data_IF_521407541421
#
_entry.id   IF_521407541421
#
_cell.length_a   1.000
_cell.length_b   1.000
_cell.length_c   1.000
_cell.angle_alpha   90.00
_cell.angle_beta   90.00
_cell.angle_gamma   90.00
#
_symmetry.space_group_name_H-M   'P 1'
#
loop_
_entity.id
_entity.type
_entity.pdbx_description
1 polymer ?
#
# COMPACT_ATOMS: atom_id res chain seq x y z
N UNK A 1 -7.91 18.17 14.64
CA UNK A 1 -8.03 18.46 13.50
C UNK A 1 -9.44 17.65 13.08
N UNK A 2 -9.97 18.02 11.90
CA UNK A 2 -11.02 17.66 11.29
C UNK A 2 -10.22 17.82 9.56
N UNK A 3 -9.73 16.70 9.62
CA UNK A 3 -8.89 16.18 8.24
C UNK A 3 -9.90 17.14 6.90
N UNK A 4 -10.98 16.53 6.68
CA UNK A 4 -12.29 16.75 5.44
C UNK A 4 -12.24 18.20 5.25
N UNK A 5 -11.84 18.93 6.15
CA UNK A 5 -12.26 20.39 5.69
C UNK A 5 -10.45 20.73 5.06
N UNK A 6 -9.36 20.21 5.75
CA UNK A 6 -8.05 20.82 5.35
C UNK A 6 -7.92 21.25 4.14
N UNK A 7 -7.16 22.53 4.00
CA UNK A 7 -6.72 22.68 2.46
C UNK A 7 -5.16 22.63 2.84
N UNK A 8 -4.64 21.45 2.43
CA UNK A 8 -3.46 21.19 1.98
C UNK A 8 -2.70 21.83 1.56
N UNK A 9 -1.39 21.99 1.63
CA UNK A 9 -0.49 22.61 1.74
C UNK A 9 0.58 22.32 2.37
N UNK A 10 1.93 22.77 2.32
CA UNK A 10 3.36 22.56 2.93
C UNK A 10 2.70 22.75 4.62
N UNK A 11 2.55 23.99 4.93
CA UNK A 11 1.60 24.47 6.19
C UNK A 11 1.39 23.65 6.92
N UNK A 12 -0.14 23.24 5.99
CA UNK A 12 -0.71 22.28 6.84
C UNK A 12 -0.68 21.23 6.89
N UNK A 13 -0.04 20.47 6.25
CA UNK A 13 1.19 18.90 6.53
C UNK A 13 1.88 19.20 7.44
N UNK A 14 2.11 19.82 7.73
CA UNK A 14 3.27 20.15 8.85
C UNK A 14 2.50 20.08 10.34
N UNK A 15 1.69 20.59 10.25
CA UNK A 15 0.39 20.62 11.24
C UNK A 15 -0.29 19.40 11.61
N UNK A 16 -0.44 18.47 10.16
CA UNK A 16 -0.98 17.47 10.41
C UNK A 16 0.26 16.33 11.15
N UNK A 17 1.62 16.84 10.49
CA UNK A 17 2.64 15.92 10.88
C UNK A 17 2.80 15.39 12.90
N UNK A 18 2.32 16.92 13.11
CA UNK A 18 2.29 17.30 14.68
C UNK A 18 0.95 16.55 15.26
N UNK A 19 -0.11 17.20 14.58
CA UNK A 19 -1.18 15.70 14.72
C UNK A 19 -1.51 14.25 14.87
N UNK A 20 -0.52 13.70 13.81
CA UNK A 20 -0.46 12.62 13.66
C UNK A 20 0.90 12.08 14.78
N UNK A 21 1.42 12.58 15.41
CA UNK A 21 2.80 12.66 16.45
C UNK A 21 2.04 12.47 17.86
N UNK A 22 0.91 13.33 18.19
CA UNK A 22 -0.02 13.01 19.27
C UNK A 22 -0.65 11.46 20.03
N UNK A 23 -0.72 10.74 18.43
CA UNK A 23 -0.91 9.12 18.30
C UNK A 23 -0.20 8.67 19.10
N UNK A 24 1.53 9.03 18.70
CA UNK A 24 2.20 8.11 18.67
C UNK A 24 2.34 7.04 20.43
N UNK A 25 2.65 5.67 20.33
CA UNK A 25 2.77 4.47 21.60
C UNK A 25 4.42 4.42 21.51
N UNK A 26 5.24 4.42 22.17
CA UNK A 26 6.48 3.97 22.43
C UNK A 26 6.46 2.66 22.90
N UNK A 27 5.91 1.96 23.20
CA UNK A 27 6.20 0.37 23.88
C UNK A 27 5.42 0.03 22.02
N UNK A 28 4.32 0.61 21.52
CA UNK A 28 3.53 -0.24 20.15
C UNK A 28 5.13 0.22 19.41
N UNK A 29 5.70 1.36 19.11
CA UNK A 29 6.88 1.58 18.43
C UNK A 29 7.88 0.88 18.33
N UNK A 30 8.02 0.81 20.19
CA UNK A 30 9.35 -0.37 19.58
C UNK A 30 9.19 -1.85 19.50
N UNK A 31 7.48 -2.47 19.88
CA UNK A 31 7.49 -3.73 19.51
C UNK A 31 7.12 -3.65 17.70
N UNK A 32 6.74 -3.55 16.67
CA UNK A 32 6.11 -3.03 15.73
C UNK A 32 7.68 -3.09 15.19
N UNK A 33 8.29 -2.16 15.50
CA UNK A 33 9.81 -2.13 14.68
C UNK A 33 10.59 -2.85 14.49
N UNK A 34 10.17 -3.71 15.69
CA UNK A 34 11.35 -5.33 15.71
C UNK A 34 10.82 -6.32 14.11
N UNK A 35 9.43 -5.85 14.05
CA UNK A 35 8.80 -6.59 12.93
C UNK A 35 8.91 -5.99 11.41
N UNK A 36 9.38 -4.69 11.39
CA UNK A 36 9.30 -3.85 9.91
C UNK A 36 10.75 -3.74 10.09
N UNK A 37 11.76 -4.11 10.57
CA UNK A 37 13.37 -4.08 10.33
C UNK A 37 13.78 -3.52 9.19
N UNK A 38 12.85 -3.86 7.54
CA UNK A 38 13.53 -3.14 6.47
C UNK A 38 13.01 -1.36 6.36
N UNK A 39 12.07 -0.87 6.94
CA UNK A 39 11.86 0.36 7.07
C UNK A 39 12.75 1.17 7.04
N UNK A 40 13.25 2.10 5.83
CA UNK A 40 13.93 3.19 6.26
C UNK A 40 13.62 4.67 6.89
N UNK A 41 12.61 4.61 6.77
CA UNK A 41 11.82 5.51 7.79
C UNK A 41 12.06 4.89 8.90
N UNK A 42 11.72 6.44 10.00
CA UNK A 42 11.77 6.23 11.42
C UNK A 42 10.07 6.42 11.57
N UNK A 43 9.68 5.15 13.03
CA UNK A 43 8.06 5.20 13.43
C UNK A 43 8.30 5.87 14.56
N UNK A 44 6.86 6.67 14.52
CA UNK A 44 6.22 7.30 15.56
C UNK A 44 5.36 6.20 16.63
N UNK A 45 5.16 5.22 16.11
CA UNK A 45 4.41 4.32 16.73
C UNK A 45 2.75 4.45 16.43
N UNK A 46 2.39 5.29 16.07
CA UNK A 46 1.07 5.03 15.62
C UNK A 46 0.37 3.88 15.03
N UNK A 47 -0.48 3.29 15.88
CA UNK A 47 -1.37 1.87 15.25
C UNK A 47 -2.05 2.25 14.31
N UNK A 48 -2.04 0.92 13.64
CA UNK A 48 -2.99 0.93 12.16
C UNK A 48 -4.25 1.54 12.21
N UNK A 49 -5.35 0.85 13.07
CA UNK A 49 -6.81 1.40 12.86
C UNK A 49 -6.86 3.13 13.26
N UNK A 50 -5.69 3.39 13.38
CA UNK A 50 -5.69 5.08 13.99
C UNK A 50 -5.62 5.47 12.45
N UNK A 51 -4.92 5.21 11.54
CA UNK A 51 -4.04 5.77 10.48
C UNK A 51 -5.05 4.98 9.03
N UNK A 52 -5.27 4.30 9.30
CA UNK A 52 -6.92 3.62 8.52
C UNK A 52 -8.09 4.72 8.67
N UNK A 53 -8.45 5.41 9.94
CA UNK A 53 -9.68 6.04 10.17
C UNK A 53 -8.68 7.33 9.74
N UNK A 54 -8.05 8.35 10.06
CA UNK A 54 -7.19 9.12 9.66
C UNK A 54 -7.29 9.04 7.80
N UNK A 55 -6.73 8.21 7.20
CA UNK A 55 -7.29 8.19 5.96
C UNK A 55 -8.00 8.26 5.27
N UNK A 56 -9.19 7.47 6.05
CA UNK A 56 -10.75 7.55 5.76
C UNK A 56 -11.24 8.97 5.63
N UNK A 57 -10.56 9.46 6.48
CA UNK A 57 -11.29 11.28 6.92
C UNK A 57 -10.31 12.09 5.86
N UNK A 58 -9.18 12.11 5.12
CA UNK A 58 -8.95 12.64 4.50
C UNK A 58 -9.48 12.52 2.89
N UNK A 59 -9.71 11.29 2.63
CA UNK A 59 -10.29 10.86 1.79
C UNK A 59 -11.85 11.64 1.22
N UNK A 60 -12.72 12.04 2.56
CA UNK A 60 -13.63 12.37 2.50
C UNK A 60 -14.04 14.20 2.18
N UNK A 61 -12.51 14.85 2.25
CA UNK A 61 -12.25 16.02 1.54
C UNK A 61 -11.15 16.43 0.57
N UNK A 62 -10.30 16.54 0.64
CA UNK A 62 -9.27 16.88 -1.03
C UNK A 62 -7.98 16.12 -0.78
N UNK A 63 -8.33 15.21 -1.18
CA UNK A 63 -7.28 13.65 -1.17
C UNK A 63 -5.97 13.82 -1.80
N UNK A 64 -6.09 14.60 -3.45
CA UNK A 64 -5.58 14.68 -4.02
C UNK A 64 -4.70 16.15 -3.84
N UNK A 65 -5.12 17.14 -3.06
CA UNK A 65 -4.38 18.05 -2.89
C UNK A 65 -3.04 17.48 -1.12
N UNK A 66 -4.13 16.65 -0.54
CA UNK A 66 -3.25 15.81 0.45
C UNK A 66 -2.06 14.98 -0.09
N UNK A 67 -2.14 14.21 -1.38
CA UNK A 67 -0.72 13.41 -2.11
C UNK A 67 0.06 14.87 -2.89
N UNK A 68 -1.02 15.17 -3.17
CA UNK A 68 0.37 16.66 -3.29
C UNK A 68 1.32 17.15 -2.52
N UNK A 69 0.61 17.68 -1.42
CA UNK A 69 1.21 18.35 -0.45
C UNK A 69 2.26 17.52 0.54
N UNK A 70 2.23 16.31 0.42
CA UNK A 70 2.73 14.80 1.30
C UNK A 70 4.12 15.31 1.12
N UNK A 71 5.24 15.30 2.19
CA UNK A 71 6.45 14.93 1.98
C UNK A 71 6.17 13.80 3.27
N UNK A 72 6.85 12.47 2.49
CA UNK A 72 7.19 11.69 3.87
C UNK A 72 8.58 11.52 4.53
N UNK A 73 8.32 11.37 5.45
CA UNK A 73 9.83 11.68 6.47
C UNK A 73 9.37 10.35 7.73
N UNK A 74 8.20 9.31 8.10
CA UNK A 74 8.24 8.24 8.60
C UNK A 74 7.35 6.94 8.19
N UNK A 75 7.01 6.33 8.58
CA UNK A 75 6.74 4.84 8.22
C UNK A 75 5.10 4.87 8.61
N UNK A 76 4.57 5.89 8.90
CA UNK A 76 3.47 6.33 9.48
C UNK A 76 2.58 7.10 8.25
N UNK A 77 3.41 8.00 7.98
CA UNK A 77 3.25 8.99 6.50
C UNK A 77 3.17 8.16 5.34
N UNK A 78 3.91 7.21 5.23
CA UNK A 78 3.88 6.87 4.05
C UNK A 78 2.98 5.29 3.82
N UNK A 79 2.12 4.94 5.39
CA UNK A 79 1.19 3.96 5.21
C UNK A 79 0.10 5.06 5.35
N UNK A 80 -0.40 6.16 5.48
CA UNK A 80 -1.49 7.07 5.27
C UNK A 80 -1.35 7.41 3.71
N UNK A 81 -0.24 7.85 3.26
CA UNK A 81 -0.32 7.93 1.88
C UNK A 81 -0.50 6.93 1.05
N UNK A 82 -0.15 5.59 1.12
CA UNK A 82 -0.50 4.26 0.53
C UNK A 82 -1.99 4.20 0.84
N UNK A 83 -2.78 4.55 2.10
CA UNK A 83 -4.17 4.02 2.07
C UNK A 83 -4.96 5.86 1.85
N UNK A 84 -4.56 6.45 1.29
CA UNK A 84 -5.07 7.37 0.84
C UNK A 84 -5.40 7.18 -0.61
N UNK A 85 -4.12 7.05 -1.04
CA UNK A 85 -3.94 6.58 -2.46
C UNK A 85 -5.36 5.39 -3.02
N UNK A 86 -4.96 3.84 -2.40
CA UNK A 86 -6.08 3.16 -2.41
C UNK A 86 -6.99 3.16 -2.58
N UNK A 87 -7.41 4.30 -1.65
CA UNK A 87 -8.95 4.61 -1.14
C UNK A 87 -9.89 6.14 -1.98
N UNK A 88 -8.95 6.12 -2.88
CA UNK A 88 -9.20 7.35 -3.59
C UNK A 88 -10.90 7.17 -4.62
N UNK A 89 -11.68 7.85 -4.70
CA UNK A 89 -12.99 7.36 -5.38
C UNK A 89 -12.55 7.78 -6.83
N UNK A 90 -12.12 7.14 -7.51
CA UNK A 90 -12.09 7.26 -9.05
C UNK A 90 -11.40 6.04 -9.83
N UNK A 91 -12.04 5.95 -10.91
CA UNK A 91 -11.46 4.47 -11.76
C UNK A 91 -10.10 4.21 -11.68
N UNK A 92 -9.98 2.81 -11.73
CA UNK A 92 -8.78 2.29 -11.75
C UNK A 92 -7.58 2.82 -12.62
N UNK A 93 -7.88 2.93 -13.66
CA UNK A 93 -7.06 3.78 -14.70
C UNK A 93 -6.83 4.53 -14.43
N UNK A 94 -7.35 6.28 -13.88
CA UNK A 94 -7.19 7.17 -13.59
C UNK A 94 -6.29 6.93 -12.07
N UNK A 95 -6.06 6.02 -11.42
CA UNK A 95 -5.63 5.77 -10.25
C UNK A 95 -4.22 5.20 -9.89
N UNK A 96 -3.88 4.80 -11.06
CA UNK A 96 -2.55 3.92 -11.23
C UNK A 96 -1.69 5.35 -11.44
N UNK A 97 -1.94 6.20 -11.86
CA UNK A 97 -0.78 7.00 -11.61
C UNK A 97 -0.68 7.76 -10.31
N UNK A 98 -1.30 8.03 -9.80
CA UNK A 98 -1.21 7.63 -7.97
C UNK A 98 -1.14 6.37 -7.51
N UNK A 99 -0.52 5.46 -8.00
CA UNK A 99 -0.21 4.01 -7.38
C UNK A 99 1.55 4.37 -7.54
N UNK A 100 1.56 4.20 -9.03
CA UNK A 100 3.04 4.79 -9.62
C UNK A 100 3.78 5.90 -8.49
N UNK A 101 3.47 6.59 -8.30
CA UNK A 101 3.83 7.69 -7.80
C UNK A 101 3.64 7.58 -6.20
N UNK A 102 3.27 5.99 -5.68
CA UNK A 102 3.56 5.86 -4.37
C UNK A 102 4.21 4.68 -4.28
N UNK A 103 4.44 3.97 -4.90
CA UNK A 103 5.65 2.64 -5.18
C UNK A 103 6.67 3.06 -4.56
N UNK A 104 7.50 3.59 -4.59
CA UNK A 104 8.56 4.11 -4.12
C UNK A 104 8.68 4.68 -2.88
N UNK A 105 7.66 4.87 -2.12
CA UNK A 105 7.30 4.93 -0.64
C UNK A 105 7.15 3.42 0.13
N UNK A 106 7.36 2.59 -0.68
CA UNK A 106 7.10 1.14 -0.32
C UNK A 106 8.52 0.48 0.63
N UNK A 107 8.91 0.53 1.36
CA UNK A 107 9.65 0.13 1.86
C UNK A 107 10.00 -1.00 3.11
N UNK A 108 8.52 -1.77 3.20
CA UNK A 108 8.46 -2.88 4.06
C UNK A 108 6.81 -3.53 3.43
N UNK A 109 6.99 -4.69 4.16
CA UNK A 109 5.64 -5.48 3.68
C UNK A 109 4.82 -4.97 4.26
N UNK A 110 4.10 -4.18 5.99
CA UNK A 110 3.18 -3.64 6.43
C UNK A 110 2.69 -2.44 5.64
N UNK A 111 3.57 -1.55 5.44
CA UNK A 111 3.13 -0.57 4.09
C UNK A 111 2.23 -1.15 3.07
N UNK A 112 3.25 -2.39 2.08
CA UNK A 112 2.49 -2.82 1.07
C UNK A 112 1.08 -3.80 1.16
N UNK A 113 1.19 -4.69 2.08
CA UNK A 113 -0.01 -5.39 2.36
C UNK A 113 -1.54 -4.94 2.65
N UNK A 114 -0.97 -3.66 3.21
CA UNK A 114 -2.05 -2.73 3.34
C UNK A 114 -2.70 -1.82 2.68
N UNK A 115 -1.68 -1.18 1.87
CA UNK A 115 -2.15 -0.61 0.30
C UNK A 115 -3.10 -1.91 -0.32
N UNK A 116 -2.10 -3.20 -0.76
CA UNK A 116 -2.79 -3.83 -1.48
C UNK A 116 -4.18 -4.44 -0.75
N UNK A 117 -4.60 -4.44 0.18
CA UNK A 117 -5.97 -5.04 1.28
C UNK A 117 -6.56 -3.34 0.84
N UNK A 118 -6.30 -2.27 0.85
CA UNK A 118 -7.25 -1.27 0.66
C UNK A 118 -7.64 -0.65 -0.72
N UNK A 119 -7.15 -1.13 -1.58
CA UNK A 119 -7.44 -0.75 -2.88
C UNK A 119 -8.71 -1.51 -3.69
N UNK A 120 -9.00 -2.36 -3.18
CA UNK A 120 -10.91 -2.90 -3.55
C UNK A 120 -11.18 -2.23 -5.14
N UNK A 121 -10.65 -2.77 -6.10
CA UNK A 121 -10.74 -2.80 -7.52
C UNK A 121 -12.03 -3.32 -7.32
N UNK A 122 -13.04 -2.52 -8.49
CA UNK A 122 -14.23 -3.34 -9.36
C UNK A 122 -13.88 -4.47 -10.07
N UNK A 123 -14.75 -5.69 -10.31
CA UNK A 123 -15.20 -6.47 -11.19
C UNK A 123 -14.54 -6.28 -12.65
N UNK A 124 -15.07 -4.98 -13.21
CA UNK A 124 -14.93 -4.26 -14.53
C UNK A 124 -13.31 -3.93 -14.33
N UNK A 125 -12.46 -3.87 -13.39
CA UNK A 125 -11.16 -3.49 -13.50
C UNK A 125 -10.37 -3.90 -13.49
N UNK A 126 -10.33 -5.43 -12.87
CA UNK A 126 -9.60 -6.40 -13.12
C UNK A 126 -8.64 -6.91 -14.51
N UNK A 127 -8.90 -6.67 -15.56
CA UNK A 127 -8.46 -6.51 -16.18
C UNK A 127 -6.70 -5.48 -16.20
N UNK A 128 -7.52 -4.33 -16.12
CA UNK A 128 -6.48 -2.83 -15.90
C UNK A 128 -5.28 -3.80 -14.90
N UNK A 129 -6.28 -4.17 -13.65
CA UNK A 129 -4.76 -4.15 -12.71
C UNK A 129 -4.55 -5.58 -12.88
N UNK A 130 -4.38 -6.42 -13.59
CA UNK A 130 -3.79 -7.18 -14.09
C UNK A 130 -2.13 -6.98 -15.23
N UNK A 131 -2.72 -5.79 -15.99
CA UNK A 131 -1.78 -5.50 -16.84
C UNK A 131 -0.74 -4.39 -15.82
N UNK A 132 -1.02 -3.61 -14.72
CA UNK A 132 -0.64 -3.04 -13.96
C UNK A 132 0.11 -4.21 -13.40
N UNK A 133 0.00 -5.31 -12.87
CA UNK A 133 0.84 -6.41 -11.76
C UNK A 133 1.48 -7.09 -12.93
N UNK A 134 1.36 -7.01 -14.21
CA UNK A 134 2.18 -8.09 -15.72
C UNK A 134 3.62 -6.76 -15.44
N UNK A 135 3.36 -5.63 -15.63
CA UNK A 135 4.35 -4.78 -15.41
C UNK A 135 5.52 -4.55 -14.53
N UNK A 136 4.74 -4.58 -13.34
CA UNK A 136 5.63 -4.36 -12.13
C UNK A 136 6.33 -5.64 -11.08
N UNK A 137 5.76 -7.00 -11.57
CA UNK A 137 6.10 -8.34 -10.99
C UNK A 137 7.40 -8.93 -11.16
N UNK A 138 8.13 -8.19 -12.24
CA UNK A 138 9.59 -8.79 -12.24
C UNK A 138 10.38 -7.68 -12.24
N UNK A 139 10.23 -7.02 -11.51
CA UNK A 139 11.12 -5.31 -11.06
C UNK A 139 12.19 -5.98 -10.50
N UNK A 140 13.11 -5.24 -10.41
CA UNK A 140 14.34 -5.24 -9.59
C UNK A 140 13.86 -4.54 -7.97
N UNK A 141 12.40 -4.06 -8.14
CA UNK A 141 12.72 -3.09 -6.54
C UNK A 141 11.64 -4.42 -5.98
N UNK A 142 12.32 -5.08 -4.94
CA UNK A 142 11.58 -6.14 -3.77
C UNK A 142 10.07 -5.69 -3.42
N UNK A 143 10.08 -4.28 -3.19
CA UNK A 143 8.35 -4.17 -2.78
C UNK A 143 7.64 -3.61 -4.16
N UNK A 144 7.94 -3.58 -5.02
CA UNK A 144 6.70 -3.39 -6.49
C UNK A 144 6.86 -4.89 -6.68
N UNK A 145 7.67 -5.55 -6.91
CA UNK A 145 7.36 -6.90 -6.86
C UNK A 145 6.37 -7.24 -6.07
N UNK A 146 6.31 -7.50 -4.34
CA UNK A 146 5.68 -7.86 -3.72
C UNK A 146 4.12 -7.41 -4.06
N UNK A 147 4.32 -5.98 -4.19
CA UNK A 147 3.25 -5.34 -4.44
C UNK A 147 2.39 -5.93 -5.32
N UNK A 148 2.57 -6.21 -6.93
CA UNK A 148 2.15 -7.17 -7.99
C UNK A 148 1.74 -8.23 -7.41
N UNK A 149 2.64 -9.57 -6.63
CA UNK A 149 2.39 -10.72 -6.82
C UNK A 149 0.81 -10.35 -5.01
N UNK A 150 1.04 -9.61 -4.25
CA UNK A 150 -0.41 -9.64 -3.32
C UNK A 150 -1.24 -9.12 -3.64
N UNK A 151 -1.45 -8.11 -4.99
CA UNK A 151 -2.54 -7.63 -5.55
C UNK A 151 -3.06 -8.46 -6.29
N UNK A 152 -2.34 -9.38 -6.78
CA UNK A 152 -2.86 -10.77 -7.98
C UNK A 152 -2.75 -11.92 -6.83
N UNK A 153 -2.54 -11.95 -6.11
CA UNK A 153 -3.31 -13.14 -4.72
C UNK A 153 -4.71 -12.64 -4.42
N UNK A 154 -4.71 -11.14 -4.03
CA UNK A 154 -5.93 -10.85 -3.82
C UNK A 154 -7.07 -10.91 -4.40
N UNK A 155 -6.78 -10.30 -5.82
CA UNK A 155 -7.56 -10.19 -6.72
C UNK A 155 -8.02 -11.06 -7.46
N UNK A 156 -7.25 -11.26 -8.32
CA UNK A 156 -6.65 -12.12 -9.85
C UNK A 156 -6.68 -13.32 -9.33
N UNK A 157 -6.80 -14.21 -8.34
CA UNK A 157 -7.08 -15.48 -8.16
C UNK A 157 -8.54 -15.79 -8.54
N UNK A 158 -9.06 -15.68 -9.98
CA UNK A 158 -10.42 -15.87 -10.35
C UNK A 158 -10.01 -17.03 -11.36
N UNK A 159 -11.25 -17.94 -11.84
CA UNK A 159 -11.36 -18.28 -13.30
C UNK A 159 -10.85 -17.80 -14.50
N UNK A 160 -10.63 -16.10 -14.65
CA UNK A 160 -10.62 -15.66 -15.63
C UNK A 160 -8.78 -15.32 -15.84
N UNK A 161 -8.28 -15.27 -14.34
CA UNK A 161 -6.47 -14.88 -14.43
C UNK A 161 -6.05 -15.86 -13.87
N UNK A 162 -6.37 -17.18 -13.29
CA UNK A 162 -6.05 -17.79 -12.01
C UNK A 162 -5.04 -18.29 -12.65
N UNK A 163 -5.15 -18.86 -13.90
CA UNK A 163 -3.93 -19.91 -14.37
C UNK A 163 -2.59 -18.95 -15.22
N UNK A 164 -3.08 -17.83 -15.51
CA UNK A 164 -1.76 -16.56 -15.97
C UNK A 164 -1.32 -16.06 -14.97
N UNK A 165 -1.88 -15.98 -13.35
CA UNK A 165 -0.96 -15.25 -12.09
C UNK A 165 -0.59 -16.83 -12.11
N UNK A 166 -0.95 -17.14 -11.81
CA UNK A 166 -0.03 -19.06 -11.01
C UNK A 166 1.43 -19.28 -12.14
N UNK A 167 1.18 -19.27 -13.17
CA UNK A 167 2.08 -19.42 -14.39
C UNK A 167 3.16 -18.18 -14.05
N UNK A 168 2.24 -17.04 -14.20
CA UNK A 168 3.86 -15.66 -13.22
C UNK A 168 4.26 -16.09 -12.24
N UNK A 169 3.76 -16.67 -11.62
CA UNK A 169 4.68 -16.56 -9.98
C UNK A 169 5.40 -17.57 -10.17
N UNK A 170 5.56 -18.81 -10.94
CA UNK A 170 6.06 -19.88 -10.85
C UNK A 170 7.84 -19.50 -11.48
N UNK A 171 7.62 -18.44 -12.43
CA UNK A 171 8.75 -17.26 -12.84
C UNK A 171 9.47 -16.37 -12.38
N UNK A 172 9.11 -16.13 -11.22
CA UNK A 172 9.30 -15.55 -10.47
C UNK A 172 11.05 -15.49 -9.51
N UNK A 173 11.26 -14.86 -9.81
CA UNK A 173 13.18 -14.81 -8.83
C UNK A 173 12.68 -14.72 -7.22
N UNK A 174 12.85 -15.86 -6.50
CA UNK A 174 12.64 -15.82 -5.24
C UNK A 174 13.81 -15.87 -4.05
N UNK A 175 15.08 -15.23 -5.13
CA UNK A 175 15.76 -14.59 -4.37
C UNK A 175 15.78 -13.97 -3.18
N UNK A 176 15.12 -12.78 -3.12
CA UNK A 176 14.71 -11.91 -2.26
C UNK A 176 13.79 -12.43 -1.04
N UNK A 177 14.53 -12.24 -0.12
CA UNK A 177 13.29 -12.80 1.46
C UNK A 177 11.91 -12.33 1.13
N UNK A 178 11.66 -11.35 0.77
CA UNK A 178 10.05 -10.21 0.64
C UNK A 178 9.36 -10.92 -0.28
N UNK A 179 9.99 -10.98 -1.47
CA UNK A 179 9.37 -11.28 -2.62
C UNK A 179 8.79 -13.15 -2.26
N UNK A 180 10.47 -13.92 -1.93
CA UNK A 180 10.13 -15.08 -1.37
C UNK A 180 8.77 -15.58 -0.72
N UNK A 181 8.42 -14.96 0.23
CA UNK A 181 7.25 -14.99 1.35
C UNK A 181 6.27 -14.37 1.08
N UNK A 182 6.07 -13.60 0.00
CA UNK A 182 4.77 -13.08 -0.72
C UNK A 182 4.55 -14.22 -1.79
N UNK A 183 5.43 -14.66 -2.38
CA UNK A 183 5.27 -15.56 -3.38
C UNK A 183 4.42 -17.05 -3.08
N UNK A 184 5.53 -17.68 -1.65
CA UNK A 184 5.20 -18.70 -0.77
C UNK A 184 3.33 -18.73 0.03
N UNK A 185 3.07 -17.54 0.31
CA UNK A 185 1.97 -16.74 0.72
C UNK A 185 0.78 -17.25 -0.52
N UNK A 186 1.00 -16.32 -1.39
CA UNK A 186 0.44 -16.22 -2.87
C UNK A 186 -0.05 -17.86 -3.27
N UNK A 187 0.95 -18.93 -3.15
CA UNK A 187 0.77 -20.26 -3.92
C UNK A 187 -0.35 -20.94 -2.57
N UNK A 188 -0.11 -20.86 -1.19
CA UNK A 188 -0.76 -20.72 -0.18
C UNK A 188 -2.10 -20.76 -0.13
N UNK A 189 -2.71 -19.57 -0.94
CA UNK A 189 -3.86 -19.45 -0.93
C UNK A 189 -4.59 -19.77 -1.99
N UNK A 190 -3.59 -20.05 -3.38
CA UNK A 190 -4.20 -20.39 -4.47
C UNK A 190 -4.60 -21.80 -4.27
N UNK A 191 -3.79 -23.07 -4.09
CA UNK A 191 -4.56 -23.96 -3.20
C UNK A 191 -5.93 -23.72 -2.37
N UNK A 192 -6.30 -23.20 -1.88
CA UNK A 192 -7.47 -23.05 -0.81
C UNK A 192 -8.65 -23.01 -2.30
N UNK A 193 -8.77 -21.94 -3.12
CA UNK A 193 -9.75 -21.22 -4.25
C UNK A 193 -9.34 -22.43 -5.35
N UNK A 194 -8.46 -22.70 -5.49
CA UNK A 194 -8.48 -24.26 -6.71
C UNK A 194 -7.93 -25.37 -6.15
#
# INVERSE_FOLDING_TARGET
MELSDVKWNGKTYAEFREYLSSFADKKYRDFHYGLCKTSSYPMMGVRLPIMQKIASEIVKGKPLLFLTASSVQSYEEAMIRGLVTAKLKMPLAEKLVYIEEFLPYIDNWAVCDSFCTALKPKKNELYILFEFCREHVFSQNTYETRTAVVLMMRYLLTDEFGEDVISIWENIDCTEYYVSMAVAWAFSESFIKF
#
